data_IF_311723523875
#
_entry.id   IF_311723523875
#
_cell.length_a   1.000
_cell.length_b   1.000
_cell.length_c   1.000
_cell.angle_alpha   90.00
_cell.angle_beta   90.00
_cell.angle_gamma   90.00
#
_symmetry.space_group_name_H-M   'P 1'
#
loop_
_entity.id
_entity.type
_entity.pdbx_description
1 polymer ?
#
# COMPACT_ATOMS: atom_id res chain seq x y z
N UNK A 1 42.51 50.14 3.42
CA UNK A 1 41.46 50.13 3.43
C UNK A 1 40.37 49.20 2.62
N UNK A 2 40.80 47.58 2.31
CA UNK A 2 39.49 47.11 1.58
C UNK A 2 38.73 46.03 2.24
N UNK A 3 37.69 46.11 2.42
CA UNK A 3 36.93 45.51 3.17
C UNK A 3 36.41 43.80 2.64
N UNK A 4 36.47 43.19 4.04
CA UNK A 4 36.24 41.66 3.98
C UNK A 4 34.91 41.75 4.03
N UNK A 5 34.01 40.99 2.74
CA UNK A 5 32.61 41.02 3.02
C UNK A 5 32.06 39.76 1.76
N UNK A 6 32.82 38.92 1.61
CA UNK A 6 32.49 37.65 0.89
C UNK A 6 32.39 36.51 1.41
N UNK A 7 31.92 35.93 2.51
CA UNK A 7 31.79 34.69 3.10
C UNK A 7 30.67 34.28 3.84
N UNK A 8 30.06 35.48 4.46
CA UNK A 8 28.62 35.38 4.80
C UNK A 8 27.08 34.80 3.67
N UNK A 9 27.40 35.17 2.57
CA UNK A 9 26.10 34.67 1.49
C UNK A 9 25.91 33.39 1.22
N UNK A 10 26.88 32.56 1.35
CA UNK A 10 27.48 31.22 0.86
C UNK A 10 26.37 30.19 1.73
N UNK A 11 26.85 30.40 3.12
CA UNK A 11 26.16 29.31 3.85
C UNK A 11 24.80 29.77 4.39
N UNK A 12 24.09 30.65 4.05
CA UNK A 12 22.72 31.12 4.18
C UNK A 12 22.04 29.90 3.04
N UNK A 13 23.09 30.25 2.12
CA UNK A 13 22.22 29.56 1.06
C UNK A 13 22.53 28.07 0.56
N UNK A 14 23.45 27.66 0.91
CA UNK A 14 23.53 25.90 1.13
C UNK A 14 22.30 25.64 2.59
N UNK A 15 22.57 25.82 3.56
CA UNK A 15 21.76 25.70 4.20
C UNK A 15 20.22 25.91 3.83
N UNK A 16 19.41 26.99 3.48
CA UNK A 16 18.54 26.94 2.74
C UNK A 16 17.93 25.84 1.53
N UNK A 17 19.23 26.01 0.81
CA UNK A 17 19.08 24.44 -0.10
C UNK A 17 18.64 23.06 0.60
N UNK A 18 19.79 23.23 1.60
CA UNK A 18 19.67 21.63 1.73
C UNK A 18 18.10 21.71 2.91
N UNK A 19 17.72 22.94 3.34
CA UNK A 19 16.48 22.49 4.23
C UNK A 19 15.06 22.30 3.42
N UNK A 20 15.15 22.72 2.13
CA UNK A 20 14.14 22.67 0.98
C UNK A 20 14.43 21.34 0.40
N UNK A 21 15.51 20.76 0.27
CA UNK A 21 16.02 19.15 -0.06
C UNK A 21 15.43 18.46 0.86
N UNK A 22 15.49 18.57 2.33
CA UNK A 22 15.25 17.85 3.70
C UNK A 22 13.80 18.00 3.95
N UNK A 23 12.93 19.13 3.43
CA UNK A 23 11.52 19.17 3.86
C UNK A 23 11.10 18.76 2.68
N UNK A 24 11.54 18.48 1.33
CA UNK A 24 10.80 18.22 0.45
C UNK A 24 11.19 16.42 0.69
N UNK A 25 11.57 16.02 1.42
CA UNK A 25 12.05 14.63 1.66
C UNK A 25 10.82 13.54 2.06
N UNK A 26 10.05 14.69 3.44
CA UNK A 26 9.33 13.96 3.98
C UNK A 26 8.05 14.65 3.08
N UNK A 27 7.45 13.13 2.69
CA UNK A 27 5.92 13.09 2.05
C UNK A 27 4.92 13.36 2.64
N UNK A 28 3.57 14.07 2.40
CA UNK A 28 2.32 14.62 3.24
C UNK A 28 1.63 13.37 3.46
N UNK A 29 1.82 12.47 2.84
CA UNK A 29 1.70 11.13 3.73
C UNK A 29 2.38 10.73 4.56
N UNK A 30 3.41 11.17 5.14
CA UNK A 30 3.63 11.15 6.49
C UNK A 30 4.14 12.17 7.89
N UNK A 31 3.35 13.25 7.40
CA UNK A 31 2.82 14.29 7.48
C UNK A 31 1.50 14.30 8.60
N UNK A 32 1.23 15.11 10.01
CA UNK A 32 0.32 15.18 9.87
C UNK A 32 -1.31 16.29 9.93
N UNK A 33 -1.23 16.14 8.45
CA UNK A 33 -2.23 16.78 7.22
C UNK A 33 -3.83 16.42 7.92
N UNK A 34 -4.84 16.94 8.28
CA UNK A 34 -5.97 16.52 8.83
C UNK A 34 -6.96 15.87 7.27
N UNK A 35 -6.80 16.47 6.10
CA UNK A 35 -7.62 15.99 4.75
C UNK A 35 -6.91 14.43 4.54
N UNK A 36 -5.44 14.37 4.55
CA UNK A 36 -4.96 13.01 4.89
C UNK A 36 -5.40 12.16 5.93
N UNK A 37 -5.73 12.72 6.97
CA UNK A 37 -6.28 11.47 8.40
C UNK A 37 -7.72 11.36 8.03
N UNK A 38 -8.79 12.18 7.46
CA UNK A 38 -10.04 11.31 6.68
C UNK A 38 -9.59 10.35 5.73
N UNK A 39 -8.59 10.37 5.04
CA UNK A 39 -8.10 9.12 3.45
C UNK A 39 -7.80 8.14 4.62
N UNK A 40 -6.73 8.22 5.64
CA UNK A 40 -6.79 7.23 6.57
C UNK A 40 -7.75 6.12 7.40
N UNK A 41 -8.73 7.05 7.48
CA UNK A 41 -9.76 6.35 8.28
C UNK A 41 -10.10 5.69 7.16
N UNK A 42 -10.66 5.94 6.12
CA UNK A 42 -10.95 4.57 4.45
C UNK A 42 -10.51 4.08 4.25
N UNK A 43 -9.04 4.19 3.83
CA UNK A 43 -8.21 3.11 3.66
C UNK A 43 -8.27 2.18 4.77
N UNK A 44 -8.26 2.76 6.11
CA UNK A 44 -7.90 1.31 7.32
C UNK A 44 -9.38 0.99 7.53
N UNK A 45 -10.69 1.05 6.96
CA UNK A 45 -11.69 0.39 6.34
C UNK A 45 -11.99 -0.25 5.52
N UNK A 46 -11.93 -0.01 4.65
CA UNK A 46 -11.35 -0.87 3.17
C UNK A 46 -10.42 -1.46 3.28
N UNK A 47 -9.10 -1.46 3.93
CA UNK A 47 -8.22 -2.65 4.20
C UNK A 47 -8.82 -4.06 4.94
N UNK A 48 -9.72 -3.43 6.20
CA UNK A 48 -10.03 -4.08 7.38
C UNK A 48 -11.02 -5.34 6.48
N UNK A 49 -12.06 -4.72 5.29
CA UNK A 49 -12.81 -5.26 4.09
C UNK A 49 -12.35 -6.25 3.48
N UNK A 50 -11.70 -5.52 2.56
CA UNK A 50 -10.68 -6.14 1.73
C UNK A 50 -9.79 -7.45 1.94
N UNK A 51 -9.06 -6.94 3.00
CA UNK A 51 -7.95 -8.06 3.47
C UNK A 51 -8.23 -9.31 3.99
N UNK A 52 -9.46 -8.65 4.97
CA UNK A 52 -10.55 -9.47 5.93
C UNK A 52 -11.45 -10.51 4.40
N UNK A 53 -11.58 -10.25 3.53
CA UNK A 53 -12.74 -10.97 2.55
C UNK A 53 -11.11 -12.21 1.81
N UNK A 54 -9.88 -11.47 1.60
CA UNK A 54 -8.88 -11.91 1.06
C UNK A 54 -8.85 -13.79 1.81
N UNK A 55 -8.42 -13.12 3.36
CA UNK A 55 -8.26 -14.10 4.26
C UNK A 55 -9.29 -14.98 4.17
N UNK A 56 -10.73 -14.67 4.21
CA UNK A 56 -12.03 -15.41 4.19
C UNK A 56 -11.98 -16.56 3.22
N UNK A 57 -12.14 -15.89 1.78
CA UNK A 57 -12.18 -16.72 0.83
C UNK A 57 -10.89 -17.80 0.63
N UNK A 58 -9.58 -17.19 1.42
CA UNK A 58 -8.70 -18.40 1.25
C UNK A 58 -9.21 -19.80 1.94
N UNK A 59 -10.05 -20.26 3.31
CA UNK A 59 -10.56 -21.17 3.41
C UNK A 59 -11.70 -21.57 2.74
N UNK A 60 -12.37 -20.85 2.43
CA UNK A 60 -13.56 -20.91 1.41
C UNK A 60 -13.19 -21.77 0.06
N UNK A 61 -12.24 -21.45 -0.49
CA UNK A 61 -11.97 -21.90 -2.32
C UNK A 61 -10.45 -23.18 -1.90
N UNK A 62 -9.73 -22.50 -0.75
CA UNK A 62 -7.92 -23.37 -1.41
C UNK A 62 -7.95 -24.30 -0.16
N UNK A 63 -6.67 -24.90 -0.56
CA UNK A 63 -6.30 -25.66 0.47
C UNK A 63 -4.95 -25.08 1.07
N UNK A 64 -4.52 -24.32 1.30
CA UNK A 64 -3.16 -23.96 1.73
C UNK A 64 -2.44 -24.29 3.07
N UNK A 65 -1.48 -24.23 2.92
CA UNK A 65 -0.32 -23.99 4.43
C UNK A 65 -0.94 -23.42 5.79
N UNK A 66 -1.08 -23.53 6.27
CA UNK A 66 -1.26 -22.99 7.81
C UNK A 66 -0.13 -21.90 8.05
N UNK A 67 0.79 -21.78 7.56
CA UNK A 67 1.45 -20.44 7.91
C UNK A 67 0.98 -19.42 6.57
N UNK A 68 0.41 -19.97 5.05
CA UNK A 68 -0.13 -19.00 4.91
C UNK A 68 -1.48 -18.06 4.71
N UNK A 69 -2.28 -18.61 5.70
CA UNK A 69 -3.68 -18.58 6.95
C UNK A 69 -3.12 -17.49 7.56
N UNK A 70 -2.03 -17.79 8.22
CA UNK A 70 -1.38 -16.84 9.50
C UNK A 70 -0.67 -15.71 8.97
N UNK A 71 0.18 -15.67 7.85
CA UNK A 71 0.27 -14.74 7.15
C UNK A 71 -0.63 -13.36 6.87
N UNK A 72 -1.41 -14.22 5.68
CA UNK A 72 -2.33 -13.31 5.53
C UNK A 72 -3.62 -12.90 6.68
N UNK A 73 -3.53 -13.47 7.69
CA UNK A 73 -4.40 -12.89 8.71
C UNK A 73 -3.86 -12.11 9.77
N UNK A 74 -2.45 -11.87 9.79
CA UNK A 74 -1.49 -10.69 10.36
C UNK A 74 -1.80 -9.84 9.78
N UNK A 75 -1.11 -9.71 8.84
CA UNK A 75 -1.64 -8.54 7.40
C UNK A 75 -2.74 -8.19 7.50
N UNK A 76 -3.83 -9.21 7.51
CA UNK A 76 -5.10 -8.06 7.75
C UNK A 76 -5.48 -7.61 9.28
N UNK A 77 -5.17 -8.00 10.09
CA UNK A 77 -5.23 -7.69 11.34
C UNK A 77 -4.34 -6.38 11.74
N UNK A 78 -3.03 -6.56 11.72
CA UNK A 78 -2.35 -5.47 11.84
C UNK A 78 -2.24 -4.50 10.66
N UNK A 79 -2.75 -3.99 9.48
CA UNK A 79 -2.56 -2.69 8.79
C UNK A 79 -4.28 -2.26 9.21
N UNK A 80 -5.05 -2.32 9.38
CA UNK A 80 -5.95 -1.43 9.97
C UNK A 80 -5.65 -0.93 10.99
N UNK A 81 -4.69 -1.37 12.36
CA UNK A 81 -4.50 -1.28 13.52
C UNK A 81 -3.13 -0.25 13.40
N UNK A 82 -2.41 -0.38 12.68
CA UNK A 82 -1.37 0.02 11.97
C UNK A 82 -1.33 1.49 11.54
N UNK A 83 -2.77 1.60 10.90
CA UNK A 83 -3.51 2.75 9.91
C UNK A 83 -4.08 3.63 10.88
N UNK A 84 -4.90 2.91 11.78
CA UNK A 84 -5.69 3.56 12.84
C UNK A 84 -4.82 4.36 13.77
N UNK A 85 -3.65 3.92 14.44
CA UNK A 85 -2.88 4.40 15.28
C UNK A 85 -1.40 5.35 14.60
N UNK A 86 -1.58 5.50 13.28
CA UNK A 86 -1.30 6.31 12.68
C UNK A 86 -2.03 7.97 12.22
N UNK A 87 -3.14 8.00 12.54
CA UNK A 87 -3.41 9.17 12.91
C UNK A 87 -3.51 10.05 14.44
N UNK A 88 -2.98 9.05 15.34
CA UNK A 88 -2.11 9.76 15.94
C UNK A 88 -0.43 9.78 16.33
N UNK A 89 -0.06 8.85 16.08
CA UNK A 89 1.44 9.07 15.61
C UNK A 89 1.89 8.63 14.30
N UNK A 90 1.76 9.88 12.85
CA UNK A 90 2.54 9.55 11.55
C UNK A 90 3.40 8.62 11.57
N UNK A 91 4.19 8.24 12.46
CA UNK A 91 5.61 7.34 12.12
C UNK A 91 5.09 5.89 12.06
N UNK A 92 3.63 5.51 12.82
CA UNK A 92 3.10 4.57 12.77
C UNK A 92 3.17 3.65 11.40
N UNK A 93 2.99 4.86 10.35
CA UNK A 93 2.87 4.25 8.73
C UNK A 93 3.96 3.46 8.47
N UNK A 94 5.56 3.62 8.60
CA UNK A 94 6.62 2.97 8.35
C UNK A 94 6.36 1.33 8.51
N UNK A 95 5.26 1.51 9.90
CA UNK A 95 5.14 0.02 9.98
C UNK A 95 4.20 -0.80 9.14
N UNK A 96 3.01 -0.20 7.99
CA UNK A 96 2.22 -0.75 7.29
C UNK A 96 3.58 -1.42 6.13
N UNK A 97 4.68 -1.02 6.13
CA UNK A 97 5.40 -1.97 5.12
C UNK A 97 5.57 -3.59 5.67
N UNK A 98 5.42 -4.08 6.89
CA UNK A 98 5.50 -4.99 7.44
C UNK A 98 3.77 -5.76 6.89
N UNK A 99 2.59 -5.63 7.39
CA UNK A 99 1.44 -6.44 6.81
C UNK A 99 1.42 -6.00 5.70
N UNK A 100 1.69 -5.40 5.05
CA UNK A 100 1.38 -5.34 3.08
C UNK A 100 2.87 -6.11 3.07
N UNK A 101 3.91 -6.63 3.32
CA UNK A 101 4.59 -7.76 3.19
C UNK A 101 4.06 -9.15 3.41
N UNK A 102 3.33 -9.39 4.25
CA UNK A 102 3.28 -10.54 4.89
C UNK A 102 2.23 -10.80 3.58
N UNK A 103 0.92 -9.98 3.75
CA UNK A 103 -0.05 -9.98 2.40
C UNK A 103 0.55 -10.60 1.08
N UNK A 104 1.55 -9.80 0.95
CA UNK A 104 2.06 -9.85 -0.38
C UNK A 104 2.74 -11.44 -0.77
N UNK A 105 3.33 -11.67 -0.05
CA UNK A 105 4.11 -12.92 0.69
C UNK A 105 3.19 -14.30 0.67
N UNK A 106 2.26 -14.16 1.25
CA UNK A 106 0.90 -14.84 1.36
C UNK A 106 0.25 -15.08 -0.17
N UNK A 107 0.00 -14.15 -0.65
CA UNK A 107 -0.53 -14.48 -1.81
C UNK A 107 0.53 -15.02 -2.63
N UNK A 108 1.52 -14.48 -3.15
CA UNK A 108 2.41 -15.22 -3.77
C UNK A 108 2.26 -16.54 -3.68
N UNK A 109 2.58 -17.24 -2.12
CA UNK A 109 2.49 -18.59 -1.42
C UNK A 109 1.38 -18.89 -1.73
N UNK A 110 0.22 -18.37 -2.13
CA UNK A 110 -0.81 -18.91 -2.82
C UNK A 110 -0.78 -19.15 -4.48
N UNK A 111 -0.66 -18.61 -5.03
CA UNK A 111 -0.06 -18.89 -6.30
C UNK A 111 0.74 -19.66 -6.92
N UNK A 112 1.40 -19.84 -5.72
CA UNK A 112 2.67 -21.23 -6.05
C UNK A 112 2.53 -22.27 -5.85
N UNK A 113 1.41 -22.47 -5.02
CA UNK A 113 1.33 -23.80 -4.11
C UNK A 113 -0.41 -24.34 -3.80
N UNK A 114 -0.91 -23.62 -4.44
CA UNK A 114 -2.66 -23.65 -3.82
C UNK A 114 -3.65 -23.22 -5.13
N UNK A 115 -3.00 -22.62 -6.06
CA UNK A 115 -4.00 -22.40 -6.87
C UNK A 115 -5.03 -23.79 -7.24
N UNK A 116 -6.13 -23.69 -8.21
CA UNK A 116 -6.95 -24.62 -8.92
C UNK A 116 -5.99 -24.96 -10.01
N UNK A 117 -6.14 -26.22 -10.26
CA UNK A 117 -5.49 -26.58 -11.62
C UNK A 117 -6.19 -26.37 -13.19
N UNK A 118 -7.66 -26.40 -13.33
CA UNK A 118 -8.74 -25.64 -14.24
C UNK A 118 -8.15 -23.79 -14.47
N UNK A 119 -8.28 -23.72 -15.33
CA UNK A 119 -8.12 -22.55 -16.15
C UNK A 119 -10.06 -21.81 -15.84
N UNK A 120 -10.26 -20.78 -14.54
CA UNK A 120 -11.57 -20.66 -14.42
C UNK A 120 -11.49 -19.89 -13.79
N UNK A 121 -12.58 -18.89 -13.39
CA UNK A 121 -12.98 -17.44 -12.76
C UNK A 121 -12.23 -17.73 -11.42
N UNK A 122 -12.31 -18.67 -10.71
CA UNK A 122 -11.22 -18.73 -9.23
C UNK A 122 -9.90 -18.45 -9.54
N UNK A 123 -9.35 -19.29 -10.37
CA UNK A 123 -7.99 -19.11 -10.74
C UNK A 123 -7.54 -17.91 -10.94
N UNK A 124 -8.53 -17.39 -12.42
CA UNK A 124 -8.05 -15.45 -12.65
C UNK A 124 -8.17 -15.21 -11.82
N UNK A 125 -8.89 -15.03 -10.58
CA UNK A 125 -9.92 -14.15 -9.48
C UNK A 125 -8.51 -13.85 -8.68
N UNK A 126 -7.76 -15.02 -7.95
CA UNK A 126 -6.96 -15.24 -7.13
C UNK A 126 -5.48 -14.45 -7.83
N UNK A 127 -5.35 -14.79 -8.76
CA UNK A 127 -3.72 -14.27 -9.81
C UNK A 127 -3.82 -12.64 -10.01
N UNK A 128 -5.41 -11.83 -10.25
CA UNK A 128 -5.72 -10.17 -10.35
C UNK A 128 -5.82 -10.33 -9.28
N UNK A 129 -6.15 -10.70 -8.04
CA UNK A 129 -6.00 -9.96 -6.69
C UNK A 129 -4.87 -10.08 -6.37
N UNK A 130 -3.99 -11.10 -6.37
CA UNK A 130 -2.79 -10.64 -6.02
C UNK A 130 -1.85 -9.61 -6.81
N UNK A 131 -2.02 -9.57 -8.49
CA UNK A 131 -1.68 -8.64 -8.87
C UNK A 131 -1.66 -7.26 -8.24
N UNK A 132 -2.79 -6.83 -8.17
CA UNK A 132 -3.35 -6.03 -7.80
C UNK A 132 -2.91 -5.27 -6.64
N UNK A 133 -2.70 -6.58 -5.31
CA UNK A 133 -2.20 -6.41 -3.97
C UNK A 133 -0.46 -5.59 -4.00
N UNK A 134 0.20 -6.51 -4.72
CA UNK A 134 1.67 -6.16 -5.66
C UNK A 134 1.44 -4.98 -5.79
N UNK A 135 1.01 -4.95 -6.71
CA UNK A 135 0.95 -3.24 -7.69
C UNK A 135 0.31 -2.72 -5.99
N UNK A 136 -0.32 -2.81 -5.09
CA UNK A 136 -0.63 -1.64 -4.47
C UNK A 136 0.36 -1.37 -3.13
N UNK A 137 1.20 -2.69 -2.98
CA UNK A 137 2.11 -2.43 -1.67
C UNK A 137 3.30 -2.06 -2.73
N UNK A 138 4.05 -1.91 -3.90
CA UNK A 138 5.12 -1.03 -4.15
C UNK A 138 4.39 0.01 -4.63
N UNK A 139 3.07 0.52 -4.85
CA UNK A 139 2.87 2.02 -5.17
C UNK A 139 2.97 2.72 -3.55
N UNK A 140 2.67 1.80 -2.43
CA UNK A 140 2.71 2.15 -1.12
C UNK A 140 4.02 2.21 -0.90
N UNK A 141 4.87 1.72 -0.69
CA UNK A 141 6.35 1.38 -0.35
C UNK A 141 7.27 2.92 -1.08
N UNK A 142 6.54 2.70 -2.50
CA UNK A 142 7.52 4.05 -3.39
C UNK A 142 6.89 5.71 -3.20
N UNK A 143 5.66 5.59 -2.75
CA UNK A 143 4.98 7.21 -2.79
C UNK A 143 5.71 7.33 -1.36
N UNK A 144 5.43 6.19 0.00
CA UNK A 144 5.67 6.64 1.48
C UNK A 144 6.90 6.97 1.62
N UNK A 145 7.56 5.75 1.24
CA UNK A 145 8.79 6.15 1.90
C UNK A 145 9.68 6.63 0.41
N UNK A 146 9.57 7.18 -0.58
CA UNK A 146 10.55 7.30 -1.60
C UNK A 146 11.24 6.92 -2.26
N UNK A 147 11.12 5.61 -2.46
CA UNK A 147 12.11 4.50 -2.80
C UNK A 147 13.12 4.55 -3.82
N UNK A 148 12.22 5.39 -4.53
CA UNK A 148 12.69 6.12 -6.42
C UNK A 148 12.25 7.24 -6.55
N UNK A 149 12.57 8.18 -7.22
CA UNK A 149 12.51 9.85 -7.84
C UNK A 149 10.91 9.71 -7.91
N UNK A 150 10.00 10.41 -7.85
CA UNK A 150 8.55 10.21 -7.74
C UNK A 150 8.37 11.57 -8.97
N UNK A 151 7.86 11.55 -9.85
CA UNK A 151 7.27 12.68 -11.28
C UNK A 151 6.62 13.67 -10.69
N UNK A 152 6.64 14.58 -10.88
CA UNK A 152 5.86 15.85 -10.44
C UNK A 152 4.72 15.89 -10.57
N UNK A 153 4.32 15.31 -11.70
CA UNK A 153 2.45 14.41 -11.94
C UNK A 153 1.93 13.70 -11.09
N UNK A 154 2.64 13.21 -9.91
CA UNK A 154 2.10 11.80 -9.23
C UNK A 154 3.00 12.65 -7.90
N UNK A 155 3.69 13.42 -7.71
CA UNK A 155 4.25 13.83 -6.09
C UNK A 155 3.30 14.64 -5.24
N UNK A 156 1.99 15.13 -6.09
CA UNK A 156 0.71 15.73 -5.38
C UNK A 156 -0.01 14.35 -4.73
N UNK A 157 -0.19 13.99 -3.55
CA UNK A 157 -1.18 12.74 -3.16
C UNK A 157 -2.94 12.69 -3.49
N UNK A 158 -3.31 13.65 -4.25
CA UNK A 158 -4.52 14.09 -4.71
C UNK A 158 -4.70 14.58 -6.23
N UNK A 159 -3.31 14.42 -7.13
CA UNK A 159 -3.57 14.13 -8.03
C UNK A 159 -3.99 13.08 -8.88
N UNK A 160 -4.60 13.87 -10.03
CA UNK A 160 -5.13 12.96 -10.96
C UNK A 160 -4.43 11.36 -11.28
N UNK A 161 -3.27 11.47 -11.58
CA UNK A 161 -2.60 10.53 -12.05
C UNK A 161 -2.00 9.06 -10.75
N UNK A 162 -2.16 10.07 -9.64
CA UNK A 162 -2.07 9.15 -8.31
C UNK A 162 -3.61 8.38 -8.12
N UNK A 163 -4.05 9.03 -8.41
CA UNK A 163 -5.99 8.30 -8.68
C UNK A 163 -6.24 7.07 -9.36
N UNK A 164 -5.63 7.42 -10.78
CA UNK A 164 -5.30 6.81 -12.03
C UNK A 164 -4.95 5.10 -11.48
N UNK A 165 -4.05 5.32 -10.72
CA UNK A 165 -3.15 4.30 -9.96
C UNK A 165 -3.73 3.27 -8.99
N UNK A 166 -4.46 4.07 -8.00
CA UNK A 166 -5.27 3.88 -7.21
C UNK A 166 -6.60 3.37 -7.64
N UNK A 167 -6.97 3.86 -8.72
CA UNK A 167 -8.57 3.38 -9.26
C UNK A 167 -8.22 1.84 -9.56
N UNK A 168 -6.95 1.70 -10.69
CA UNK A 168 -6.62 0.49 -11.33
C UNK A 168 -6.22 -0.58 -9.83
N UNK A 169 -5.24 -0.54 -8.84
CA UNK A 169 -5.32 -1.33 -7.66
C UNK A 169 -6.90 -1.89 -7.46
N UNK A 170 -7.41 -1.02 -7.47
CA UNK A 170 -8.77 -0.93 -6.33
C UNK A 170 -9.29 -2.26 -8.03
N UNK A 171 -9.64 -1.66 -9.10
CA UNK A 171 -10.75 -2.68 -10.04
C UNK A 171 -9.99 -4.07 -9.88
N UNK A 172 -8.44 -4.15 -9.73
CA UNK A 172 -8.26 -5.51 -10.07
C UNK A 172 -8.56 -6.44 -8.61
N UNK A 173 -8.20 -5.77 -6.91
CA UNK A 173 -9.14 -6.14 -6.54
C UNK A 173 -10.20 -6.79 -5.95
N UNK A 174 -11.22 -5.74 -6.89
CA UNK A 174 -12.59 -5.86 -7.04
C UNK A 174 -13.01 -6.82 -7.87
N UNK A 175 -12.31 -6.41 -9.33
CA UNK A 175 -12.50 -7.52 -10.35
C UNK A 175 -12.06 -9.17 -9.98
N UNK A 176 -11.09 -9.35 -9.26
CA UNK A 176 -9.89 -10.54 -8.61
C UNK A 176 -11.15 -10.87 -7.74
N UNK A 177 -11.91 -10.28 -6.70
CA UNK A 177 -12.44 -10.87 -5.47
C UNK A 177 -13.76 -10.91 -6.23
N UNK A 178 -14.28 -10.32 -6.92
CA UNK A 178 -16.28 -10.95 -7.52
C UNK A 178 -15.85 -12.61 -8.31
N UNK A 179 -14.29 -12.39 -8.89
CA UNK A 179 -14.45 -13.50 -9.63
C UNK A 179 -14.04 -14.94 -8.73
N UNK A 180 -13.56 -15.19 -7.40
CA UNK A 180 -13.29 -15.74 -6.52
C UNK A 180 -14.60 -15.69 -6.18
N UNK A 181 -15.91 -14.74 -5.38
CA UNK A 181 -16.95 -15.20 -4.95
C UNK A 181 -17.77 -15.57 -5.78
N UNK A 182 -17.65 -15.29 -7.57
CA UNK A 182 -18.96 -15.81 -8.05
C UNK A 182 -18.91 -17.46 -8.78
N UNK A 183 -16.95 -17.93 -8.36
CA UNK A 183 -16.30 -19.09 -8.64
C UNK A 183 -17.14 -19.99 -7.62
N UNK A 184 -17.40 -19.28 -6.14
CA UNK A 184 -17.67 -19.69 -4.85
C UNK A 184 -19.31 -20.19 -4.48
N UNK A 185 -20.18 -19.00 -5.79
CA UNK A 185 -21.68 -19.16 -5.60
C UNK A 185 -22.26 -20.52 -6.54
N UNK A 186 -21.19 -20.50 -7.39
CA UNK A 186 -21.32 -21.60 -8.73
C UNK A 186 -21.49 -23.20 -8.08
N UNK A 187 -20.92 -23.43 -6.83
CA UNK A 187 -20.34 -24.46 -6.36
C UNK A 187 -21.43 -24.81 -5.14
N UNK A 188 -21.94 -24.22 -5.14
CA UNK A 188 -23.28 -24.29 -4.33
C UNK A 188 -24.48 -24.48 -4.59
#
# INVERSE_FOLDING_TARGET
MYGNTGLTGMGAGIMAYTLTLLHRQTSVEMTGDARFGVRVIRLAATSAVALGLIWGFQFATLHTPALVGISLATGWALMPVLLTASLRWPVARYGLALPSTLVGVGLIAICLTALPTEWGAARVGWLITTAGVLMGGVLGLWFWFRLAPVPPFLDDPFSPGRWTLVALHIVLIVVGLALIGFSLSSRA
#
